data_IF_430535543446
#
_entry.id   IF_430535543446
#
_cell.length_a   1.000
_cell.length_b   1.000
_cell.length_c   1.000
_cell.angle_alpha   90.00
_cell.angle_beta   90.00
_cell.angle_gamma   90.00
#
_symmetry.space_group_name_H-M   'P 1'
#
loop_
_entity.id
_entity.type
_entity.pdbx_description
1 polymer ?
#
# COMPACT_ATOMS: atom_id res chain seq x y z
N UNK A 1 -10.39 17.33 19.15
CA UNK A 1 -10.74 16.13 18.13
C UNK A 1 -10.67 15.27 19.25
N UNK A 2 -11.64 14.36 19.09
CA UNK A 2 -12.74 13.27 19.83
C UNK A 2 -11.86 12.21 19.74
N UNK A 3 -10.83 11.80 20.79
CA UNK A 3 -10.23 10.31 20.67
C UNK A 3 -11.58 9.01 20.60
N UNK A 4 -12.75 9.37 20.89
CA UNK A 4 -13.91 7.90 20.57
C UNK A 4 -14.36 7.63 19.56
N UNK A 5 -13.36 7.98 18.15
CA UNK A 5 -13.40 7.69 16.94
C UNK A 5 -11.95 6.88 16.81
N UNK A 6 -10.98 6.21 17.36
CA UNK A 6 -10.12 5.69 17.00
C UNK A 6 -10.71 3.82 17.11
N UNK A 7 -10.49 3.30 16.04
CA UNK A 7 -10.70 1.99 15.69
C UNK A 7 -9.52 1.47 16.84
N UNK A 8 -10.04 -0.10 17.66
CA UNK A 8 -9.45 -0.30 18.56
C UNK A 8 -8.49 -1.79 17.74
N UNK A 9 -9.11 -1.63 16.71
CA UNK A 9 -8.26 -2.84 15.60
C UNK A 9 -7.08 -2.77 15.17
N UNK A 10 -6.72 -1.72 14.97
CA UNK A 10 -6.19 -0.96 14.14
C UNK A 10 -5.09 -1.64 13.71
N UNK A 11 -4.31 -1.90 14.61
CA UNK A 11 -3.14 -3.07 14.16
C UNK A 11 -3.55 -4.18 13.62
N UNK A 12 -4.23 -4.79 13.97
CA UNK A 12 -4.79 -6.39 13.20
C UNK A 12 -5.02 -5.95 12.10
N UNK A 13 -6.01 -5.07 11.39
CA UNK A 13 -6.13 -4.52 10.35
C UNK A 13 -5.07 -4.01 9.49
N UNK A 14 -4.18 -3.41 10.32
CA UNK A 14 -3.31 -2.71 9.27
C UNK A 14 -2.31 -3.76 8.72
N UNK A 15 -1.96 -5.20 9.66
CA UNK A 15 -1.10 -6.09 9.17
C UNK A 15 -1.96 -7.31 8.62
N UNK A 16 -2.90 -7.09 8.64
CA UNK A 16 -4.08 -8.06 7.85
C UNK A 16 -4.30 -7.59 6.23
N UNK A 17 -4.13 -5.91 6.13
CA UNK A 17 -4.50 -5.28 4.74
C UNK A 17 -3.03 -5.28 4.20
N UNK A 18 -1.90 -5.55 4.80
CA UNK A 18 -0.21 -5.05 3.94
C UNK A 18 -0.55 -7.04 3.33
N UNK A 19 -0.57 -8.26 4.45
CA UNK A 19 -0.39 -9.19 3.70
C UNK A 19 -1.19 -9.30 2.72
N UNK A 20 -2.47 -8.98 2.56
CA UNK A 20 -3.52 -8.81 2.05
C UNK A 20 -3.56 -8.67 0.57
N UNK A 21 -2.42 -7.22 0.52
CA UNK A 21 -2.11 -6.06 -0.08
C UNK A 21 -0.73 -6.73 -1.33
N UNK A 22 0.19 -7.42 -0.57
CA UNK A 22 1.05 -8.19 -1.21
C UNK A 22 0.75 -9.23 -1.64
N UNK A 23 -0.01 -10.32 -1.21
CA UNK A 23 -0.54 -11.42 -2.00
C UNK A 23 -1.07 -11.12 -3.26
N UNK A 24 -1.85 -9.83 -3.10
CA UNK A 24 -2.27 -9.70 -4.77
C UNK A 24 -1.41 -9.43 -5.41
N UNK A 25 -0.71 -8.12 -5.38
CA UNK A 25 0.11 -7.17 -5.87
C UNK A 25 1.30 -8.04 -6.60
N UNK A 26 1.99 -9.55 -5.99
CA UNK A 26 3.04 -10.12 -5.91
C UNK A 26 2.84 -11.55 -6.77
N UNK A 27 1.37 -11.62 -7.10
CA UNK A 27 0.77 -12.60 -8.44
C UNK A 27 0.23 -11.91 -9.51
N UNK A 28 0.58 -11.61 -10.56
CA UNK A 28 0.43 -11.17 -11.49
C UNK A 28 -0.85 -11.28 -12.00
N UNK A 29 -1.64 -13.02 -11.51
CA UNK A 29 -3.10 -12.81 -12.13
C UNK A 29 -4.11 -12.40 -11.27
N UNK A 30 -3.97 -12.19 -9.84
CA UNK A 30 -4.82 -11.64 -8.83
C UNK A 30 -4.33 -10.09 -8.82
N UNK A 31 -3.19 -9.74 -9.33
CA UNK A 31 -3.04 -8.19 -9.17
C UNK A 31 -4.42 -7.33 -9.84
N UNK A 32 -5.03 -7.72 -10.85
CA UNK A 32 -6.22 -7.02 -11.34
C UNK A 32 -7.41 -7.09 -9.89
N UNK A 33 -7.05 -7.77 -8.91
CA UNK A 33 -8.14 -7.47 -7.81
C UNK A 33 -7.41 -6.27 -7.01
N UNK A 34 -6.61 -5.59 -7.05
CA UNK A 34 -6.05 -4.58 -6.21
C UNK A 34 -7.10 -3.69 -6.90
N UNK A 35 -7.62 -3.19 -7.65
CA UNK A 35 -9.05 -2.25 -7.99
C UNK A 35 -9.89 -2.17 -6.67
N UNK A 36 -10.04 -3.32 -6.35
CA UNK A 36 -10.94 -3.65 -5.12
C UNK A 36 -10.65 -2.79 -3.99
N UNK A 37 -9.58 -2.44 -3.65
CA UNK A 37 -9.08 -2.13 -2.67
C UNK A 37 -8.90 -0.65 -2.89
N UNK A 38 -9.33 0.23 -3.81
CA UNK A 38 -8.76 1.79 -3.78
C UNK A 38 -10.28 2.05 -4.60
N UNK A 39 -10.44 2.96 -3.77
CA UNK A 39 -11.56 4.08 -4.20
C UNK A 39 -11.73 4.87 -6.38
N UNK A 40 -12.95 4.69 -6.71
CA UNK A 40 -12.77 5.15 -7.93
C UNK A 40 -12.08 6.59 -8.34
N UNK A 41 -12.33 7.42 -7.33
CA UNK A 41 -11.95 8.97 -7.20
C UNK A 41 -11.31 9.85 -6.21
N UNK A 42 -11.26 8.74 -5.07
CA UNK A 42 -10.68 9.26 -3.93
C UNK A 42 -9.68 8.74 -3.33
N UNK A 43 -9.00 7.68 -4.02
CA UNK A 43 -8.11 6.98 -3.94
C UNK A 43 -6.68 7.91 -4.63
N UNK A 44 -5.41 8.18 -3.98
CA UNK A 44 -4.16 8.67 -4.35
C UNK A 44 -3.54 7.57 -4.09
N UNK A 45 -2.03 7.78 -5.67
CA UNK A 45 -1.26 6.46 -4.98
C UNK A 45 0.20 7.86 -5.60
N UNK A 46 1.08 8.05 -4.87
CA UNK A 46 2.43 8.22 -5.43
C UNK A 46 3.20 7.21 -4.97
N UNK A 47 4.20 6.80 -6.30
CA UNK A 47 4.65 5.64 -6.96
C UNK A 47 6.02 6.21 -7.80
N UNK A 48 7.07 6.07 -6.46
CA UNK A 48 8.49 6.42 -7.55
C UNK A 48 8.17 8.06 -7.49
N UNK A 49 7.67 9.19 -6.68
CA UNK A 49 7.43 10.41 -7.05
C UNK A 49 6.28 10.92 -8.04
N UNK A 50 5.68 9.76 -8.91
CA UNK A 50 4.66 10.11 -9.54
C UNK A 50 3.25 9.95 -9.00
N UNK A 51 2.15 11.12 -9.05
CA UNK A 51 1.19 11.07 -8.14
C UNK A 51 0.12 11.01 -9.08
N UNK A 52 -0.76 9.83 -8.91
CA UNK A 52 -2.19 9.78 -9.43
C UNK A 52 -3.22 9.53 -8.26
N UNK A 53 -4.48 9.86 -9.40
CA UNK A 53 -5.47 9.88 -8.61
C UNK A 53 -6.51 8.95 -9.20
N UNK A 54 -7.27 8.21 -8.52
CA UNK A 54 -8.80 7.52 -8.71
C UNK A 54 -7.85 5.79 -9.23
N UNK A 55 -9.03 4.97 -9.00
CA UNK A 55 -8.48 3.48 -9.29
C UNK A 55 -8.21 3.07 -10.37
N UNK A 56 -8.48 3.88 -11.40
CA UNK A 56 -7.94 3.47 -13.16
C UNK A 56 -6.93 3.98 -13.25
N UNK A 57 -6.25 5.06 -13.09
CA UNK A 57 -4.87 5.83 -13.13
C UNK A 57 -3.92 5.01 -12.18
N UNK A 58 -4.13 4.36 -10.98
CA UNK A 58 -3.67 3.59 -10.10
C UNK A 58 -3.80 1.83 -10.74
N UNK A 59 -4.32 1.60 -11.44
CA UNK A 59 -4.34 -0.03 -11.64
C UNK A 59 -3.31 0.42 -12.93
N UNK A 60 -3.52 1.26 -14.20
CA UNK A 60 -2.55 2.08 -15.28
C UNK A 60 -1.42 1.64 -14.64
N UNK A 61 -0.95 2.48 -13.47
CA UNK A 61 0.44 2.75 -13.27
C UNK A 61 0.99 0.87 -12.57
N UNK A 62 -0.05 0.68 -11.83
CA UNK A 62 0.50 -0.94 -11.11
C UNK A 62 0.78 -1.66 -12.47
N UNK A 63 -0.23 -2.16 -13.94
CA UNK A 63 0.13 -2.90 -14.68
C UNK A 63 0.92 -2.42 -15.54
N UNK A 64 1.47 -1.25 -15.55
CA UNK A 64 2.72 -0.83 -16.39
C UNK A 64 3.87 -1.43 -15.72
N UNK A 65 4.31 -2.05 -14.72
CA UNK A 65 5.05 -2.54 -14.16
C UNK A 65 5.64 -3.66 -14.80
N UNK A 66 6.77 -3.49 -15.32
CA UNK A 66 7.11 -4.96 -16.26
C UNK A 66 7.93 -5.78 -16.01
N UNK A 67 8.11 -5.81 -14.44
CA UNK A 67 8.69 -7.28 -13.80
C UNK A 67 7.75 -8.64 -13.90
N UNK A 68 8.96 -9.30 -14.08
CA UNK A 68 7.91 -11.09 -14.34
C UNK A 68 7.38 -11.47 -13.13
N UNK A 69 8.37 -11.29 -12.13
CA UNK A 69 8.76 -12.10 -10.36
C UNK A 69 9.00 -10.96 -9.80
N UNK A 70 8.14 -11.27 -8.59
CA UNK A 70 8.54 -10.42 -7.27
C UNK A 70 8.52 -10.90 -6.15
N UNK A 71 9.71 -11.11 -5.59
CA UNK A 71 10.08 -11.79 -3.83
C UNK A 71 10.47 -10.64 -3.28
N UNK A 72 9.38 -10.57 -2.28
CA UNK A 72 8.99 -9.83 -1.14
C UNK A 72 9.17 -10.39 0.18
N UNK A 73 10.40 -9.06 0.73
CA UNK A 73 10.19 -9.48 2.35
C UNK A 73 9.84 -8.91 3.62
N UNK A 74 8.92 -8.73 3.85
CA UNK A 74 8.35 -7.23 4.80
C UNK A 74 9.10 -7.43 5.92
N UNK A 75 9.85 -6.12 6.16
CA UNK A 75 10.93 -6.59 7.82
C UNK A 75 9.82 -6.13 8.60
N UNK A 76 9.47 -4.63 9.04
CA UNK A 76 8.31 -4.08 9.54
C UNK A 76 7.24 -3.60 9.16
N UNK A 77 6.03 -3.70 10.17
CA UNK A 77 4.10 -2.88 9.77
C UNK A 77 4.32 -2.31 10.74
N UNK A 78 4.21 -1.41 10.99
CA UNK A 78 4.05 -0.07 12.16
C UNK A 78 2.73 0.43 11.25
N UNK A 79 1.91 0.31 12.98
CA UNK A 79 0.41 0.86 12.38
C UNK A 79 -0.52 1.84 13.58
N UNK A 80 -0.95 3.15 13.08
CA UNK A 80 -1.76 3.89 14.10
C UNK A 80 -3.16 4.36 13.90
N UNK A 81 -3.58 4.41 14.85
CA UNK A 81 -5.52 4.89 14.67
C UNK A 81 -5.31 6.90 14.37
N UNK A 82 -6.39 6.61 13.78
CA UNK A 82 -6.46 8.11 12.84
C UNK A 82 -7.61 8.91 13.62
N UNK A 83 -8.18 9.83 13.86
CA UNK A 83 -8.88 10.48 14.79
C UNK A 83 -10.12 9.99 14.23
N UNK A 84 -10.24 9.98 12.70
CA UNK A 84 -11.78 9.86 11.43
C UNK A 84 -11.69 8.17 11.92
N UNK A 85 -11.47 7.34 12.22
CA UNK A 85 -11.51 5.98 12.37
C UNK A 85 -10.99 5.22 11.29
N UNK A 86 -10.04 6.19 10.48
CA UNK A 86 -8.97 5.63 9.64
C UNK A 86 -7.60 4.91 9.98
N UNK A 87 -6.88 4.65 9.72
CA UNK A 87 -5.66 3.97 9.98
C UNK A 87 -4.29 4.38 8.92
N UNK A 88 -3.30 4.85 9.69
CA UNK A 88 -2.03 4.75 8.92
C UNK A 88 -1.02 3.71 9.17
N UNK A 89 -0.32 3.74 8.19
CA UNK A 89 0.21 1.97 8.32
C UNK A 89 1.67 2.33 7.66
N UNK A 90 2.61 1.99 8.24
CA UNK A 90 4.15 2.63 7.80
C UNK A 90 4.34 0.60 7.24
N UNK A 91 5.52 0.68 6.35
CA UNK A 91 5.54 -0.98 5.83
C UNK A 91 7.43 -0.15 5.53
N UNK A 92 8.43 -0.96 6.12
CA UNK A 92 9.43 -1.76 5.50
C UNK A 92 9.78 -2.74 5.15
N UNK A 93 10.38 -2.87 4.81
CA UNK A 93 10.81 -4.26 3.75
C UNK A 93 12.04 -4.35 2.56
N UNK A 94 12.39 -5.64 1.74
CA UNK A 94 13.04 -5.14 0.81
C UNK A 94 12.02 -6.16 -0.30
N UNK A 95 12.57 -5.64 -1.79
CA UNK A 95 11.88 -6.49 -2.80
C UNK A 95 12.46 -6.71 -3.68
N UNK A 96 12.98 -8.04 -4.36
CA UNK A 96 13.82 -7.94 -5.49
C UNK A 96 12.80 -8.35 -6.56
N UNK A 97 12.88 -7.89 -8.12
CA UNK A 97 12.10 -7.84 -9.13
C UNK A 97 12.99 -8.69 -9.93
N UNK A 98 12.13 -9.87 -10.91
CA UNK A 98 13.17 -10.71 -11.50
C UNK A 98 14.95 -11.14 -11.16
N UNK A 99 15.44 -11.01 -11.45
CA UNK A 99 17.32 -10.84 -11.59
C UNK A 99 18.11 -9.81 -11.27
N UNK A 100 17.21 -8.23 -10.93
CA UNK A 100 17.52 -7.76 -10.48
C UNK A 100 17.82 -7.82 -8.69
N UNK A 101 19.56 -6.92 -8.27
CA UNK A 101 19.55 -7.11 -6.58
C UNK A 101 18.12 -6.58 -5.56
N UNK A 102 18.34 -7.42 -4.57
CA UNK A 102 17.29 -6.73 -4.06
C UNK A 102 17.63 -5.25 -3.18
N UNK A 103 16.39 -4.59 -3.37
CA UNK A 103 16.39 -3.39 -3.15
C UNK A 103 15.52 -2.95 -1.76
N UNK A 104 16.01 -2.37 -0.56
CA UNK A 104 15.07 -2.17 0.30
C UNK A 104 13.93 -1.09 -0.17
N UNK A 105 12.63 -0.78 0.50
CA UNK A 105 10.97 -0.24 -0.14
C UNK A 105 10.94 0.20 1.36
N UNK A 106 9.83 1.33 0.98
CA UNK A 106 8.94 2.07 2.27
C UNK A 106 7.74 2.11 1.30
N UNK A 107 6.93 1.87 2.01
CA UNK A 107 5.62 2.00 1.74
C UNK A 107 4.42 2.38 2.55
N UNK A 108 3.77 3.64 2.48
CA UNK A 108 3.13 3.80 3.65
C UNK A 108 1.36 3.93 3.00
N UNK A 109 0.29 3.50 3.42
CA UNK A 109 -0.67 3.40 3.47
C UNK A 109 -1.76 4.54 4.35
N UNK A 110 -2.85 4.42 4.28
CA UNK A 110 -4.01 5.39 4.41
C UNK A 110 -5.29 4.75 4.36
N UNK A 111 -6.13 3.77 5.32
CA UNK A 111 -7.08 3.04 5.16
C UNK A 111 -8.08 4.31 5.75
N UNK A 112 -9.49 4.37 5.00
CA UNK A 112 -10.70 4.54 5.31
C UNK A 112 -11.67 3.77 5.77
N UNK A 113 -12.16 3.94 6.69
CA UNK A 113 -13.48 3.39 6.83
C UNK A 113 -14.38 3.41 5.72
N UNK A 114 -15.67 2.54 5.66
CA UNK A 114 -16.80 3.26 4.83
C UNK A 114 -17.48 1.69 5.56
N UNK A 115 -18.62 2.41 6.41
CA UNK A 115 -19.21 1.40 7.10
C UNK A 115 -18.33 0.57 8.15
N UNK A 116 -18.62 -0.62 7.53
CA UNK A 116 -17.96 -2.17 8.76
C UNK A 116 -16.70 -2.19 7.67
N UNK A 117 -16.87 -1.75 6.47
CA UNK A 117 -15.66 -1.83 5.52
C UNK A 117 -14.30 -0.94 5.16
N UNK A 118 -13.32 -1.03 4.87
CA UNK A 118 -11.86 -0.37 4.52
C UNK A 118 -11.35 -0.07 3.10
N UNK A 119 -11.25 1.34 2.21
CA UNK A 119 -10.40 1.27 1.20
C UNK A 119 -9.25 1.83 1.92
N UNK A 120 -7.85 2.07 0.68
CA UNK A 120 -6.59 2.57 0.70
C UNK A 120 -6.89 3.88 0.12
N UNK A 121 -7.06 5.06 0.72
CA UNK A 121 -6.86 6.39 0.47
C UNK A 121 -6.27 6.99 0.01
N UNK A 122 -4.94 6.61 0.59
CA UNK A 122 -3.30 7.26 0.19
C UNK A 122 -2.74 5.63 0.17
N UNK A 123 -2.00 5.90 -1.07
CA UNK A 123 -0.47 4.82 -0.83
C UNK A 123 0.49 5.54 -1.39
N UNK A 124 2.10 5.58 -0.66
CA UNK A 124 2.92 6.30 -1.06
C UNK A 124 3.79 5.03 -1.39
N UNK A 125 4.56 4.68 -2.37
CA UNK A 125 5.75 4.07 -2.70
C UNK A 125 7.16 4.47 -2.77
N UNK A 126 7.82 3.91 -2.13
CA UNK A 126 9.11 4.54 -2.21
C UNK A 126 10.70 3.70 -2.33
N UNK A 127 11.47 3.35 -3.49
CA UNK A 127 12.31 2.16 -3.42
C UNK A 127 13.87 2.74 -2.15
N UNK A 128 14.21 2.40 -1.30
CA UNK A 128 15.27 3.01 -0.77
C UNK A 128 16.52 3.24 -1.47
N UNK A 129 16.48 3.29 -2.74
CA UNK A 129 17.66 3.46 -3.85
C UNK A 129 18.66 4.76 -4.07
N UNK A 130 17.77 5.88 -2.89
CA UNK A 130 17.99 7.18 -3.45
C UNK A 130 19.25 7.71 -2.41
N UNK A 131 20.31 6.94 -2.56
CA UNK A 131 21.21 7.92 -1.88
C UNK A 131 22.18 8.40 -2.92
N UNK A 132 21.66 9.57 -3.07
CA UNK A 132 22.59 10.89 -3.69
C UNK A 132 23.10 11.37 -3.14
N UNK A 133 24.47 10.98 -3.00
CA UNK A 133 25.48 11.77 -2.24
C UNK A 133 25.26 13.31 -2.45
#
# INVERSE_FOLDING_TARGET
>A
MSLNQLNPAYEAIGKGFVQQYYVLFDDPSQRPSLAAMYNPETSFMTFEGVQLQGTVKIMEKLNSLTFQKINRVVTSVDSQPMFDGGILINVLGRLQCDEDPPHPFNQVFVLKSVGTTFYCAHDIFRLGIHDTM
#
